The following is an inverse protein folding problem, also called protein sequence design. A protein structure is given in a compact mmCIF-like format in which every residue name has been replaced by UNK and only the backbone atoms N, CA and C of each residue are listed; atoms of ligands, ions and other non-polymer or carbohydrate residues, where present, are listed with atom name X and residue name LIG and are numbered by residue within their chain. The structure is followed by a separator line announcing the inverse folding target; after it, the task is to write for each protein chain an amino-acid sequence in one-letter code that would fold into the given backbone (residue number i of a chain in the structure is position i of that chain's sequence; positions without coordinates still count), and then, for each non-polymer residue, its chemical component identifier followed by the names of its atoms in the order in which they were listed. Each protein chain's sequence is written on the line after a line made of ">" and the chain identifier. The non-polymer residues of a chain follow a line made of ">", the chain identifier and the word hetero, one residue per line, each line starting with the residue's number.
data_IF_123804221255
#
_entry.id   IF_123804221255
#
_cell.length_a   1.000
_cell.length_b   1.000
_cell.length_c   1.000
_cell.angle_alpha   90.00
_cell.angle_beta   90.00
_cell.angle_gamma   90.00
#
_symmetry.space_group_name_H-M   'P 1'
#
loop_
_entity.id
_entity.type
_entity.pdbx_description
1 polymer ?
#
# COMPACT_ATOMS: atom_id res chain seq x y z
N UNK A 1 -12.63 27.63 1.32
CA UNK A 1 -10.81 26.63 1.11
C UNK A 1 -11.79 25.38 1.40
N UNK A 2 -11.42 24.22 1.00
CA UNK A 2 -12.24 22.93 1.20
C UNK A 2 -11.15 21.99 2.20
N UNK A 3 -11.78 22.13 3.42
CA UNK A 3 -11.01 21.21 4.24
C UNK A 3 -10.97 20.12 4.50
N UNK A 4 -11.84 19.11 2.96
CA UNK A 4 -11.47 17.81 2.46
C UNK A 4 -10.54 17.41 1.81
N UNK A 5 -9.70 18.10 1.09
CA UNK A 5 -8.47 17.63 0.19
C UNK A 5 -7.33 16.75 0.51
N UNK A 6 -7.20 17.02 1.26
CA UNK A 6 -6.08 16.11 2.04
C UNK A 6 -6.25 15.15 2.31
N UNK A 7 -7.21 14.85 2.86
CA UNK A 7 -8.81 13.71 3.30
C UNK A 7 -8.60 12.74 2.00
N UNK A 8 -8.70 13.56 0.84
CA UNK A 8 -9.13 12.92 -0.58
C UNK A 8 -8.03 12.78 -1.36
N UNK A 9 -6.87 13.48 -1.25
CA UNK A 9 -5.00 12.83 -1.64
C UNK A 9 -5.26 11.87 -0.63
N UNK A 10 -5.24 11.48 0.27
CA UNK A 10 -5.06 10.37 0.79
C UNK A 10 -5.51 8.95 0.54
N UNK A 11 -7.14 9.47 0.56
CA UNK A 11 -7.89 8.39 -0.26
C UNK A 11 -7.27 7.66 -1.44
N UNK A 12 -7.20 8.44 -2.31
CA UNK A 12 -6.54 8.32 -3.65
C UNK A 12 -5.67 7.48 -3.91
N UNK A 13 -4.12 7.64 -3.39
CA UNK A 13 -2.69 6.80 -2.63
C UNK A 13 -3.45 5.79 -1.98
N UNK A 14 -3.85 5.41 -1.09
CA UNK A 14 -4.35 4.52 -0.33
C UNK A 14 -5.17 3.49 -1.46
N UNK A 15 -6.28 3.94 -2.04
CA UNK A 15 -6.84 2.93 -2.47
C UNK A 15 -6.31 2.44 -3.91
N UNK A 16 -5.47 3.23 -4.80
CA UNK A 16 -4.57 2.89 -5.62
C UNK A 16 -3.37 2.16 -5.33
N UNK A 17 -3.24 2.13 -4.28
CA UNK A 17 -2.28 1.17 -3.57
C UNK A 17 -3.12 -0.62 -2.88
N UNK A 18 -3.84 -0.25 -2.98
CA UNK A 18 -4.74 -1.27 -3.00
C UNK A 18 -4.90 -2.20 -3.79
N UNK A 19 -5.49 -1.48 -5.08
CA UNK A 19 -5.99 -1.36 -6.45
C UNK A 19 -4.63 -2.24 -6.91
N UNK A 20 -3.61 -1.50 -7.25
CA UNK A 20 -2.28 -1.85 -7.91
C UNK A 20 -1.57 -3.15 -7.21
N UNK A 21 -0.76 -2.57 -5.89
CA UNK A 21 -0.15 -3.60 -5.36
C UNK A 21 -0.36 -4.92 -4.24
N UNK A 22 -1.63 -4.53 -3.71
CA UNK A 22 -1.73 -5.47 -2.80
C UNK A 22 -3.04 -6.55 -3.87
N UNK A 23 -4.02 -6.09 -4.91
CA UNK A 23 -5.69 -6.93 -5.13
C UNK A 23 -4.70 -7.26 -6.54
N UNK A 24 -3.88 -6.11 -7.15
CA UNK A 24 -2.94 -6.87 -8.42
C UNK A 24 -2.47 -8.68 -8.48
N UNK A 25 -2.28 -9.29 -7.29
CA UNK A 25 -2.13 -10.62 -7.35
C UNK A 25 -3.24 -11.47 -7.50
N UNK A 26 -4.08 -10.72 -7.47
CA UNK A 26 -5.55 -11.61 -7.98
C UNK A 26 -5.91 -11.62 -9.62
N UNK A 27 -5.05 -11.03 -10.28
CA UNK A 27 -5.59 -10.33 -11.75
C UNK A 27 -4.52 -11.76 -12.17
N UNK A 28 -5.89 -12.26 -13.21
CA UNK A 28 -5.22 -13.31 -14.20
C UNK A 28 -4.00 -13.29 -14.32
N UNK A 29 -3.18 -14.54 -13.86
CA UNK A 29 -1.86 -15.03 -14.76
C UNK A 29 -0.64 -14.52 -13.67
N UNK A 30 -1.16 -13.37 -12.94
CA UNK A 30 -0.06 -12.69 -11.76
C UNK A 30 0.51 -13.61 -10.96
N UNK A 31 0.14 -14.41 -10.29
CA UNK A 31 1.10 -15.84 -9.86
C UNK A 31 1.90 -16.41 -10.73
N UNK A 32 1.88 -16.41 -12.09
CA UNK A 32 2.25 -17.41 -13.00
C UNK A 32 3.38 -16.55 -13.61
N UNK A 33 3.57 -15.05 -13.38
CA UNK A 33 4.82 -14.66 -13.81
C UNK A 33 5.92 -14.77 -12.71
N UNK A 34 5.69 -15.19 -11.67
CA UNK A 34 6.79 -16.03 -10.90
C UNK A 34 7.14 -17.09 -10.53
N UNK A 35 8.00 -17.90 -11.08
CA UNK A 35 8.30 -19.09 -11.32
C UNK A 35 8.21 -20.46 -10.44
N UNK A 36 8.77 -19.59 -9.00
CA UNK A 36 8.12 -20.22 -7.79
C UNK A 36 6.56 -20.78 -7.45
N UNK A 37 5.49 -19.55 -7.63
CA UNK A 37 4.39 -19.54 -7.96
C UNK A 37 3.65 -20.36 -8.97
N UNK A 38 4.32 -20.32 -9.98
CA UNK A 38 3.94 -21.39 -11.39
C UNK A 38 4.29 -22.99 -10.88
N UNK A 39 5.42 -23.14 -10.00
CA UNK A 39 6.07 -24.23 -9.68
C UNK A 39 4.83 -25.06 -8.54
N UNK A 40 4.46 -24.27 -8.18
CA UNK A 40 3.57 -24.63 -6.86
C UNK A 40 1.93 -25.12 -7.16
N UNK A 41 1.61 -24.42 -8.39
CA UNK A 41 0.30 -23.92 -9.09
C UNK A 41 0.64 -25.96 -10.16
N UNK A 42 1.43 -25.70 -10.70
CA UNK A 42 1.62 -27.16 -11.55
C UNK A 42 1.93 -28.45 -10.44
N UNK A 43 1.98 -28.20 -9.17
CA UNK A 43 2.55 -28.77 -8.45
C UNK A 43 0.81 -29.76 -7.23
N UNK A 44 -0.08 -28.76 -7.88
CA UNK A 44 -1.82 -28.58 -7.66
C UNK A 44 -1.39 -28.44 -6.01
N UNK A 45 -0.78 -26.96 -5.80
CA UNK A 45 -1.20 -25.87 -4.87
C UNK A 45 -2.73 -25.52 -5.40
N UNK A 46 -3.77 -24.78 -4.28
CA UNK A 46 -4.77 -24.26 -4.75
C UNK A 46 -4.50 -22.61 -5.14
N UNK A 47 -5.06 -22.42 -6.06
CA UNK A 47 -4.54 -21.04 -6.74
C UNK A 47 -5.34 -19.61 -5.49
N UNK A 48 -6.12 -19.67 -4.92
CA UNK A 48 -6.93 -19.05 -3.89
C UNK A 48 -6.25 -18.57 -2.51
N UNK A 49 -5.41 -20.00 -2.02
CA UNK A 49 -4.84 -20.46 -1.20
C UNK A 49 -3.18 -19.01 -1.49
N UNK A 50 -2.71 -19.54 -2.84
CA UNK A 50 -1.63 -18.99 -3.14
C UNK A 50 -1.61 -17.27 -3.33
N UNK A 51 -3.11 -16.74 -3.92
CA UNK A 51 -3.59 -15.33 -3.91
C UNK A 51 -3.74 -14.70 -2.56
N UNK A 52 -3.74 -15.02 -1.61
CA UNK A 52 -4.60 -15.10 -0.37
C UNK A 52 -2.83 -14.58 0.60
N UNK A 53 -2.19 -15.62 0.07
CA UNK A 53 -0.94 -15.49 0.79
C UNK A 53 -0.29 -14.27 0.51
N UNK A 54 -0.14 -13.74 -1.21
CA UNK A 54 0.87 -13.06 -1.98
C UNK A 54 -0.02 -11.45 -1.71
N UNK A 55 -1.20 -11.47 -1.62
CA UNK A 55 -2.01 -10.36 -1.18
C UNK A 55 -1.72 -9.89 0.38
N UNK A 56 -1.55 -11.07 1.32
CA UNK A 56 -1.17 -10.90 2.62
C UNK A 56 0.44 -10.48 2.84
N UNK A 57 1.39 -10.84 1.94
CA UNK A 57 2.48 -10.28 2.24
C UNK A 57 2.98 -8.76 1.42
N UNK A 58 2.22 -8.42 -0.06
CA UNK A 58 2.02 -7.28 -0.44
C UNK A 58 1.58 -6.16 0.37
N UNK A 59 0.26 -6.84 0.85
CA UNK A 59 0.27 -5.81 1.79
C UNK A 59 1.12 -5.34 3.51
N UNK A 60 1.70 -6.26 4.21
CA UNK A 60 2.46 -6.22 4.76
C UNK A 60 3.55 -5.29 4.73
N UNK A 61 4.33 -5.41 3.06
CA UNK A 61 5.42 -4.41 2.57
C UNK A 61 4.70 -3.34 2.30
N UNK A 62 3.83 -3.16 1.88
CA UNK A 62 2.88 -1.92 1.69
C UNK A 62 3.56 -0.93 2.66
N UNK A 63 2.43 -1.84 4.00
CA UNK A 63 2.37 -1.08 5.36
C UNK A 63 3.26 -0.63 6.15
N UNK A 64 4.48 -1.40 5.86
CA UNK A 64 5.98 -1.36 6.23
C UNK A 64 6.60 0.38 4.97
N UNK A 65 5.94 0.42 4.18
CA UNK A 65 6.81 1.90 3.35
C UNK A 65 5.67 2.52 3.68
N UNK A 66 4.75 2.50 3.81
CA UNK A 66 3.65 3.80 4.46
C UNK A 66 3.98 4.18 5.85
N UNK A 67 4.13 3.18 6.74
CA UNK A 67 4.83 4.01 8.20
C UNK A 67 6.37 4.44 7.91
N UNK A 68 7.42 4.15 7.67
CA UNK A 68 8.30 4.86 7.33
C UNK A 68 8.34 6.15 6.41
N UNK A 69 7.36 6.16 5.37
CA UNK A 69 6.72 7.66 4.91
C UNK A 69 5.98 8.45 5.74
N UNK A 70 5.70 7.89 6.65
CA UNK A 70 5.03 8.65 8.08
C UNK A 70 5.95 9.58 8.89
N UNK A 71 6.89 8.68 9.16
CA UNK A 71 8.39 8.92 9.70
C UNK A 71 9.50 9.61 9.39
N UNK A 72 9.32 9.89 8.22
CA UNK A 72 9.92 10.90 7.52
C UNK A 72 11.45 11.25 7.36
N UNK A 73 11.89 11.22 9.12
CA UNK A 73 13.27 11.73 8.91
C UNK A 73 13.26 10.97 10.65
N UNK A 74 13.09 9.97 11.25
CA UNK A 74 13.67 9.54 12.29
C UNK A 74 14.85 8.54 12.44
N UNK A 75 15.51 7.81 11.02
CA UNK A 75 16.37 7.66 11.09
C UNK A 75 17.41 8.26 10.71
N UNK A 76 17.04 9.94 11.61
CA UNK A 76 18.40 10.29 11.17
C UNK A 76 20.07 9.66 11.80
N UNK A 77 21.16 9.49 10.92
CA UNK A 77 22.21 9.06 12.16
C UNK A 77 22.84 10.50 12.86
N UNK A 78 23.52 10.50 13.54
CA UNK A 78 24.23 11.55 14.15
C UNK A 78 24.85 12.43 13.26
N UNK A 79 24.98 13.79 13.37
CA UNK A 79 25.48 14.74 12.52
C UNK A 79 24.47 15.31 11.10
N UNK A 80 23.47 14.40 10.53
CA UNK A 80 22.53 14.46 9.23
C UNK A 80 21.80 14.94 10.02
N UNK A 81 20.96 16.23 9.50
CA UNK A 81 19.47 16.67 9.91
C UNK A 81 18.86 16.53 8.56
N UNK A 82 18.01 15.46 7.74
CA UNK A 82 17.42 15.48 7.04
C UNK A 82 16.37 14.94 7.43
N UNK A 83 15.02 15.45 7.02
CA UNK A 83 13.75 14.96 6.69
C UNK A 83 12.85 15.12 5.66
N UNK A 84 12.40 14.47 5.58
CA UNK A 84 11.28 14.21 3.82
C UNK A 84 9.83 13.90 4.65
N UNK A 85 8.83 14.56 3.40
CA UNK A 85 7.02 14.43 3.95
C UNK A 85 6.70 13.84 2.41
N UNK A 86 5.74 13.28 2.70
CA UNK A 86 4.87 13.17 1.72
C UNK A 86 3.92 14.04 1.28
N UNK A 87 3.78 14.96 0.44
CA UNK A 87 3.00 16.32 0.45
C UNK A 87 2.37 15.57 -0.74
N UNK A 88 0.53 16.15 -0.21
CA UNK A 88 -0.13 16.88 -1.43
C UNK A 88 0.24 17.66 -2.83
N UNK A 89 -0.19 17.29 -3.76
CA UNK A 89 0.12 17.82 -5.07
C UNK A 89 -1.42 18.84 -5.48
N UNK A 90 -1.11 19.94 -5.89
CA UNK A 90 -1.88 20.57 -6.72
C UNK A 90 -2.36 20.05 -8.22
N UNK A 91 -3.51 21.07 -8.74
CA UNK A 91 -3.66 20.85 -10.55
C UNK A 91 -2.44 20.85 -11.26
N UNK A 92 -1.66 21.84 -11.16
CA UNK A 92 -0.33 21.94 -11.74
C UNK A 92 0.58 21.41 -11.55
N UNK A 93 0.98 20.34 -10.30
CA UNK A 93 1.65 19.10 -10.14
C UNK A 93 2.25 19.65 -9.03
N UNK A 94 2.52 21.00 -8.62
CA UNK A 94 3.26 21.74 -7.49
C UNK A 94 2.67 21.32 -6.24
N UNK A 95 4.12 21.06 -5.50
CA UNK A 95 3.40 20.64 -3.57
C UNK A 95 2.59 21.66 -3.23
N UNK A 96 1.23 21.52 -2.15
CA UNK A 96 0.55 22.40 -1.84
C UNK A 96 1.04 22.85 -0.72
N UNK A 97 2.57 22.27 -0.24
CA UNK A 97 2.94 22.22 1.16
C UNK A 97 2.19 21.31 1.99
N UNK A 98 0.93 20.91 2.06
CA UNK A 98 0.16 19.65 2.86
C UNK A 98 0.72 18.57 3.15
N UNK A 99 1.30 18.31 4.27
CA UNK A 99 1.69 16.55 4.20
C UNK A 99 0.28 15.38 4.16
N UNK A 100 0.98 14.75 3.84
CA UNK A 100 -0.03 13.39 3.63
C UNK A 100 0.34 12.47 4.97
N UNK A 101 -0.20 12.50 6.23
CA UNK A 101 -0.20 11.64 7.66
C UNK A 101 -0.84 10.11 7.46
N UNK A 102 -0.42 10.15 8.78
CA UNK A 102 -1.16 8.69 9.08
C UNK A 102 -1.82 7.97 7.76
N UNK A 103 -0.36 7.87 6.60
CA UNK A 103 -0.75 6.50 5.97
C UNK A 103 -1.32 5.54 6.12
N UNK A 104 -0.21 4.93 7.24
CA UNK A 104 -0.27 3.12 7.64
C UNK A 104 -1.43 2.91 8.36
N UNK A 105 -2.09 4.24 9.52
CA UNK A 105 -3.46 4.02 10.29
C UNK A 105 -4.55 3.84 9.15
N UNK A 106 -4.21 4.42 8.07
CA UNK A 106 -5.75 4.13 7.38
C UNK A 106 -5.76 3.37 6.27
N UNK A 107 -4.22 2.92 6.26
CA UNK A 107 -4.05 1.75 5.16
C UNK A 107 -5.40 0.42 5.58
N UNK A 108 -5.18 0.28 6.20
CA UNK A 108 -6.48 -1.37 6.13
C UNK A 108 -7.43 -1.16 6.36
N UNK A 109 -8.17 0.13 6.49
CA UNK A 109 -9.52 -0.03 6.13
C UNK A 109 -9.92 1.07 5.06
N UNK A 110 -8.88 1.36 3.84
CA UNK A 110 -8.94 1.51 2.55
C UNK A 110 -9.42 0.02 1.82
N UNK A 111 -9.73 -1.44 2.54
CA UNK A 111 -9.91 -2.35 1.64
C UNK A 111 -11.20 -2.28 1.04
N UNK A 112 -10.83 -2.75 -0.42
CA UNK A 112 -12.10 -2.61 -1.49
C UNK A 112 -13.44 -3.35 -0.97
N UNK A 113 -13.03 -4.24 -0.32
CA UNK A 113 -13.97 -5.17 0.05
C UNK A 113 -15.09 -4.79 1.43
N UNK A 114 -14.52 -3.06 1.98
CA UNK A 114 -14.97 -3.07 3.17
C UNK A 114 -14.87 -3.58 4.36
N UNK A 115 -13.78 -4.95 4.24
CA UNK A 115 -13.57 -6.26 5.35
C UNK A 115 -12.40 -5.80 6.10
N UNK A 116 -12.22 -4.67 5.98
CA UNK A 116 -10.46 -4.65 6.49
C UNK A 116 -9.65 -5.60 6.18
N UNK A 117 -9.66 -6.67 5.05
CA UNK A 117 -8.48 -7.46 4.66
C UNK A 117 -8.89 -8.45 5.30
N UNK A 118 -9.88 -8.48 5.93
CA UNK A 118 -10.39 -10.24 6.99
C UNK A 118 -10.25 -11.43 6.35
N UNK A 119 -10.32 -11.38 5.05
CA UNK A 119 -9.82 -12.28 4.01
C UNK A 119 -8.26 -12.66 4.15
N UNK A 120 -7.12 -12.34 4.26
CA UNK A 120 -6.08 -12.28 4.75
C UNK A 120 -5.64 -13.21 5.64
N UNK A 121 -6.62 -12.88 7.16
CA UNK A 121 -6.05 -13.10 8.27
C UNK A 121 -6.84 -14.46 9.01
N UNK A 122 -7.81 -15.40 8.56
CA UNK A 122 -8.95 -15.64 8.75
C UNK A 122 -8.68 -17.55 8.64
#
# INVERSE_FOLDING_TARGET
>A
MDENQPQLARFVLLRSLWRGAIDGWAAPGALEQVLAARRLLDAGADRDDLVMLARAIAYESVFAVVDELDCGGDVNVSGVDVGWAVMESGEDGCSTGRPLSGLHEDLLTMDPSGRDGADMWR
#
